data_IF_889736694683
#
_entry.id   IF_889736694683
#
_cell.length_a   1.000
_cell.length_b   1.000
_cell.length_c   1.000
_cell.angle_alpha   90.00
_cell.angle_beta   90.00
_cell.angle_gamma   90.00
#
_symmetry.space_group_name_H-M   'P 1'
#
loop_
_entity.id
_entity.type
_entity.pdbx_description
1 polymer ?
#
# COMPACT_ATOMS: atom_id res chain seq x y z
N UNK A 1 -13.31 7.75 -2.54
CA UNK A 1 -14.07 8.22 -1.49
C UNK A 1 -12.79 9.54 -1.25
N UNK A 2 -13.29 10.21 -0.75
CA UNK A 2 -12.89 11.18 0.16
C UNK A 2 -12.98 11.87 1.29
N UNK A 3 -12.38 12.24 2.37
CA UNK A 3 -12.56 12.16 3.78
C UNK A 3 -12.39 13.78 4.04
N UNK A 4 -13.05 14.16 4.99
CA UNK A 4 -12.49 15.82 5.85
C UNK A 4 -11.34 15.44 6.68
N UNK A 5 -10.48 15.83 6.30
CA UNK A 5 -9.07 15.89 7.43
C UNK A 5 -9.38 16.32 8.97
N UNK A 6 -10.46 17.00 8.83
CA UNK A 6 -11.25 17.08 10.38
C UNK A 6 -12.02 16.13 11.40
N UNK A 7 -12.14 14.85 10.44
CA UNK A 7 -12.93 13.85 11.05
C UNK A 7 -11.69 13.09 11.61
N UNK A 8 -11.73 12.03 13.30
CA UNK A 8 -10.58 11.48 13.59
C UNK A 8 -10.57 9.95 12.38
N UNK A 9 -8.91 9.88 12.72
CA UNK A 9 -8.52 8.80 11.64
C UNK A 9 -9.42 7.54 12.21
N UNK A 10 -9.26 7.66 13.54
CA UNK A 10 -9.99 6.73 13.52
C UNK A 10 -11.28 6.30 12.81
N UNK A 11 -12.44 7.38 13.40
CA UNK A 11 -14.06 7.36 12.63
C UNK A 11 -13.42 7.37 10.73
N UNK A 12 -11.98 7.78 10.05
CA UNK A 12 -12.26 7.92 9.13
C UNK A 12 -11.59 6.83 8.43
N UNK A 13 -11.01 5.80 9.20
CA UNK A 13 -10.43 4.45 8.71
C UNK A 13 -11.71 3.54 8.72
N UNK A 14 -13.05 3.90 9.65
CA UNK A 14 -14.27 2.71 9.87
C UNK A 14 -14.73 3.04 8.95
N UNK A 15 -15.01 4.32 8.53
CA UNK A 15 -15.73 5.08 7.11
C UNK A 15 -15.43 4.17 5.95
N UNK A 16 -13.83 4.80 5.67
CA UNK A 16 -12.90 3.94 4.58
C UNK A 16 -13.29 2.76 4.42
N UNK A 17 -13.03 1.45 5.75
CA UNK A 17 -13.55 0.24 5.34
C UNK A 17 -15.08 -0.13 5.30
N UNK A 18 -16.06 0.56 5.30
CA UNK A 18 -17.64 0.44 4.86
C UNK A 18 -18.04 1.18 3.50
N UNK A 19 -17.34 1.51 2.67
CA UNK A 19 -17.33 2.09 1.80
C UNK A 19 -19.04 2.27 0.96
N UNK A 20 -18.87 0.41 1.03
CA UNK A 20 -20.23 -0.29 0.27
C UNK A 20 -21.44 0.31 1.26
N UNK A 21 -21.61 0.06 2.45
CA UNK A 21 -22.42 0.31 3.40
C UNK A 21 -22.91 1.68 3.56
N UNK A 22 -21.75 2.81 3.16
CA UNK A 22 -21.81 4.43 3.16
C UNK A 22 -22.94 4.57 2.46
N UNK A 23 -22.56 3.41 0.87
CA UNK A 23 -23.37 3.94 -0.28
C UNK A 23 -24.49 3.54 0.05
N UNK A 24 -24.82 2.83 0.45
CA UNK A 24 -26.78 1.62 0.69
C UNK A 24 -27.09 2.65 1.36
N UNK A 25 -26.32 3.57 2.74
CA UNK A 25 -26.87 4.47 3.87
C UNK A 25 -27.47 5.95 2.92
N UNK A 26 -26.75 6.23 2.04
CA UNK A 26 -26.82 7.48 1.11
C UNK A 26 -28.25 6.51 0.66
N UNK A 27 -28.34 5.79 -0.37
CA UNK A 27 -29.65 5.40 -1.04
C UNK A 27 -30.60 5.09 -0.02
N UNK A 28 -30.71 5.60 1.02
CA UNK A 28 -32.13 5.72 1.90
C UNK A 28 -31.93 4.41 3.01
N UNK A 29 -30.90 3.45 3.26
CA UNK A 29 -31.12 2.60 4.18
C UNK A 29 -30.66 2.69 5.61
N UNK A 30 -31.83 2.51 6.51
CA UNK A 30 -31.87 2.97 7.74
C UNK A 30 -31.04 1.09 8.94
N UNK A 31 -30.33 0.84 9.17
CA UNK A 31 -29.99 -0.71 10.17
C UNK A 31 -31.12 -0.55 10.95
N UNK A 32 -31.92 -1.73 10.89
CA UNK A 32 -33.25 -2.12 11.84
C UNK A 32 -32.78 -2.00 13.06
N UNK A 33 -34.06 -1.48 13.88
CA UNK A 33 -33.70 -1.42 15.59
C UNK A 33 -32.93 -2.54 15.93
N UNK A 34 -32.26 -2.31 16.74
CA UNK A 34 -31.61 -3.18 17.64
C UNK A 34 -33.02 -3.65 18.30
N UNK A 35 -33.48 -4.60 18.46
CA UNK A 35 -34.42 -5.69 19.12
C UNK A 35 -33.46 -5.83 20.30
N UNK A 36 -33.97 -5.45 21.26
CA UNK A 36 -33.00 -5.73 22.44
C UNK A 36 -32.59 -7.30 22.37
N UNK A 37 -31.03 -7.80 22.56
CA UNK A 37 -30.24 -8.99 22.51
C UNK A 37 -31.76 -9.76 22.97
N UNK A 38 -32.49 -9.86 21.97
CA UNK A 38 -32.96 -11.79 22.74
C UNK A 38 -32.39 -12.51 23.69
N UNK A 39 -32.86 -12.58 25.07
CA UNK A 39 -31.98 -13.51 25.89
C UNK A 39 -31.67 -14.59 25.11
N UNK A 40 -29.89 -14.38 24.73
CA UNK A 40 -29.64 -15.86 23.56
C UNK A 40 -30.20 -16.91 24.68
N UNK A 41 -31.45 -17.53 23.63
CA UNK A 41 -32.25 -18.76 24.29
C UNK A 41 -30.58 -19.54 23.67
N UNK A 42 -29.49 -19.98 24.70
CA UNK A 42 -28.96 -21.24 24.81
C UNK A 42 -30.03 -22.18 24.93
N UNK A 43 -30.45 -22.41 23.66
CA UNK A 43 -30.75 -23.63 23.07
C UNK A 43 -29.94 -24.42 23.75
N UNK A 44 -30.85 -25.76 25.02
CA UNK A 44 -30.22 -26.14 25.76
C UNK A 44 -29.53 -27.33 24.96
N UNK A 45 -29.55 -27.54 23.81
CA UNK A 45 -28.83 -28.52 22.71
C UNK A 45 -27.02 -28.44 23.26
N UNK A 46 -26.43 -26.94 23.16
CA UNK A 46 -25.29 -27.00 23.63
C UNK A 46 -24.35 -27.21 24.43
N UNK A 47 -25.22 -26.96 26.17
CA UNK A 47 -24.55 -27.53 27.11
C UNK A 47 -25.63 -29.07 27.61
N UNK A 48 -26.55 -29.62 27.10
CA UNK A 48 -27.02 -30.88 27.16
C UNK A 48 -26.11 -31.82 26.47
N UNK A 49 -25.50 -31.36 25.28
CA UNK A 49 -24.92 -32.16 24.22
C UNK A 49 -23.37 -32.52 25.04
N UNK A 50 -22.73 -31.78 25.57
CA UNK A 50 -21.59 -31.58 26.18
C UNK A 50 -21.88 -32.41 27.32
N UNK A 51 -22.80 -31.82 28.02
CA UNK A 51 -22.77 -32.95 29.40
C UNK A 51 -23.27 -34.48 29.00
N UNK A 52 -23.95 -34.28 27.79
CA UNK A 52 -24.75 -36.24 27.92
C UNK A 52 -23.18 -36.71 27.21
N UNK A 53 -22.17 -36.29 26.50
CA UNK A 53 -20.84 -36.83 25.96
C UNK A 53 -20.05 -37.89 27.29
N UNK A 54 -20.33 -38.22 28.42
CA UNK A 54 -19.33 -38.86 29.42
C UNK A 54 -20.58 -39.75 29.34
N UNK A 55 -21.70 -39.84 29.36
CA UNK A 55 -23.39 -40.61 29.87
C UNK A 55 -23.02 -41.80 28.64
N UNK A 56 -22.88 -41.22 27.09
CA UNK A 56 -22.80 -41.53 26.04
C UNK A 56 -21.42 -42.53 25.52
N UNK A 57 -20.57 -41.90 26.25
CA UNK A 57 -19.14 -43.02 25.82
C UNK A 57 -19.00 -44.14 27.22
N UNK A 58 -19.88 -43.84 28.31
CA UNK A 58 -19.94 -45.25 29.41
C UNK A 58 -20.68 -45.90 28.76
N UNK A 59 -22.35 -45.54 28.43
CA UNK A 59 -23.35 -46.57 28.25
C UNK A 59 -22.24 -47.58 26.43
N UNK A 60 -21.42 -46.82 25.48
CA UNK A 60 -21.10 -47.26 24.56
C UNK A 60 -19.83 -48.65 25.14
N UNK A 61 -18.87 -47.92 26.14
CA UNK A 61 -18.11 -49.06 26.08
C UNK A 61 -18.80 -50.23 26.98
N UNK A 62 -19.96 -49.90 27.96
CA UNK A 62 -20.82 -51.13 28.10
C UNK A 62 -21.35 -52.26 27.07
N UNK A 63 -21.85 -51.44 26.06
CA UNK A 63 -22.28 -52.09 24.66
C UNK A 63 -21.62 -52.85 24.17
N UNK A 64 -20.26 -52.65 24.01
CA UNK A 64 -19.30 -52.98 22.87
C UNK A 64 -18.85 -54.10 23.50
N UNK A 65 -18.58 -54.48 25.36
CA UNK A 65 -18.02 -55.39 25.88
C UNK A 65 -18.54 -56.68 26.40
N UNK A 66 -20.44 -56.18 25.89
CA UNK A 66 -21.21 -57.27 25.67
C UNK A 66 -21.14 -58.01 23.61
N UNK A 67 -20.56 -59.08 23.93
CA UNK A 67 -20.80 -59.61 22.26
C UNK A 67 -22.17 -59.56 21.29
N UNK A 68 -23.60 -60.16 22.19
CA UNK A 68 -24.57 -59.87 21.22
C UNK A 68 -25.39 -58.43 21.06
N UNK A 69 -24.20 -57.37 21.74
CA UNK A 69 -25.14 -56.04 21.41
C UNK A 69 -24.10 -54.89 20.69
N UNK A 70 -22.72 -55.10 20.91
CA UNK A 70 -21.95 -54.79 19.90
C UNK A 70 -22.12 -54.09 18.60
N UNK A 71 -23.42 -54.81 17.52
CA UNK A 71 -23.83 -53.50 16.85
C UNK A 71 -24.54 -52.70 16.81
N UNK A 72 -25.44 -52.78 17.96
CA UNK A 72 -26.16 -51.99 18.34
C UNK A 72 -25.40 -50.26 18.71
N UNK A 73 -24.33 -50.62 19.82
CA UNK A 73 -23.43 -49.65 19.68
C UNK A 73 -22.73 -48.89 18.88
N UNK A 74 -22.49 -49.89 17.72
CA UNK A 74 -21.84 -48.74 16.30
C UNK A 74 -22.99 -48.23 15.94
N UNK A 75 -23.70 -48.17 15.54
CA UNK A 75 -25.28 -47.54 15.15
C UNK A 75 -25.60 -46.44 16.16
N UNK A 76 -25.15 -46.22 17.30
CA UNK A 76 -25.36 -45.37 18.64
C UNK A 76 -24.31 -44.56 18.40
N UNK A 77 -23.52 -44.85 17.77
CA UNK A 77 -22.02 -44.07 17.65
C UNK A 77 -21.80 -43.38 16.58
N UNK A 78 -22.21 -43.87 15.70
CA UNK A 78 -22.71 -43.64 14.06
C UNK A 78 -23.37 -42.30 14.33
N UNK A 79 -24.40 -42.31 14.60
CA UNK A 79 -25.58 -41.50 14.89
C UNK A 79 -25.18 -40.21 15.62
N UNK A 80 -24.51 -40.57 16.86
CA UNK A 80 -24.32 -39.10 17.87
C UNK A 80 -22.46 -38.44 16.77
N UNK A 81 -22.44 -39.21 15.90
CA UNK A 81 -21.00 -38.24 15.24
C UNK A 81 -21.87 -37.86 14.35
N UNK A 82 -22.74 -38.20 13.96
CA UNK A 82 -23.55 -37.52 12.61
C UNK A 82 -24.05 -36.18 13.08
N UNK A 83 -24.48 -36.52 14.13
CA UNK A 83 -25.53 -35.06 14.99
C UNK A 83 -24.66 -34.15 15.60
N UNK A 84 -22.73 -34.41 16.26
CA UNK A 84 -22.08 -33.65 15.94
C UNK A 84 -21.68 -33.16 14.91
N UNK A 85 -21.39 -33.68 13.66
CA UNK A 85 -20.77 -33.24 12.27
C UNK A 85 -21.96 -31.78 11.66
N UNK A 86 -23.53 -32.57 11.69
CA UNK A 86 -24.51 -31.38 11.78
C UNK A 86 -24.03 -30.33 12.32
N UNK A 87 -24.07 -30.55 13.84
CA UNK A 87 -24.22 -29.42 14.49
C UNK A 87 -23.00 -28.26 13.82
N UNK A 88 -21.42 -28.77 13.98
CA UNK A 88 -20.44 -28.17 13.37
C UNK A 88 -20.62 -27.69 12.37
N UNK A 89 -21.23 -28.40 11.36
CA UNK A 89 -21.51 -28.04 10.02
C UNK A 89 -22.99 -26.45 9.78
N UNK A 90 -23.99 -26.89 10.53
CA UNK A 90 -25.23 -26.06 11.14
C UNK A 90 -24.65 -24.60 12.03
N UNK A 91 -23.43 -24.76 12.91
CA UNK A 91 -22.69 -23.89 13.59
C UNK A 91 -21.69 -22.79 12.33
N UNK A 92 -21.15 -23.21 12.18
CA UNK A 92 -20.43 -22.85 10.91
C UNK A 92 -20.98 -21.61 10.20
N UNK A 93 -22.45 -21.67 9.41
CA UNK A 93 -23.21 -20.84 9.39
C UNK A 93 -24.02 -19.95 10.06
N UNK A 94 -23.61 -19.55 11.07
CA UNK A 94 -23.83 -18.46 12.23
C UNK A 94 -22.87 -17.33 11.09
N UNK A 95 -23.81 -16.41 11.00
CA UNK A 95 -23.23 -15.08 10.55
C UNK A 95 -23.14 -14.40 11.87
N UNK A 96 -21.59 -14.17 11.93
CA UNK A 96 -21.32 -13.21 13.13
C UNK A 96 -22.29 -12.24 13.00
N UNK A 97 -22.20 -12.13 14.39
CA UNK A 97 -23.10 -10.93 14.52
C UNK A 97 -22.59 -9.21 14.23
N UNK A 98 -22.56 -8.98 12.60
CA UNK A 98 -22.27 -7.63 11.86
C UNK A 98 -23.32 -6.44 12.24
N UNK A 99 -24.24 -6.78 13.00
CA UNK A 99 -25.49 -5.68 13.11
C UNK A 99 -24.82 -4.64 13.96
N UNK A 100 -23.99 -4.70 15.39
CA UNK A 100 -23.64 -4.07 15.96
C UNK A 100 -22.39 -2.96 15.43
N UNK A 101 -21.80 -3.72 14.58
CA UNK A 101 -20.75 -3.06 13.50
C UNK A 101 -21.67 -1.92 12.47
N UNK A 102 -22.28 -2.91 11.66
CA UNK A 102 -23.11 -1.47 10.79
C UNK A 102 -24.07 -0.78 10.81
N UNK A 103 -24.52 -1.07 12.42
CA UNK A 103 -25.13 0.19 13.46
C UNK A 103 -23.99 1.29 14.10
N UNK A 104 -23.09 0.81 13.94
CA UNK A 104 -22.12 2.11 14.74
C UNK A 104 -21.36 2.81 13.36
N UNK A 105 -21.19 1.85 11.79
CA UNK A 105 -20.99 2.45 10.97
C UNK A 105 -22.03 3.55 10.62
N UNK A 106 -23.66 3.10 10.56
CA UNK A 106 -24.82 3.93 10.31
C UNK A 106 -24.41 5.67 11.31
N UNK A 107 -24.23 5.09 12.84
CA UNK A 107 -24.39 6.31 13.50
C UNK A 107 -23.04 7.60 13.27
N UNK A 108 -22.20 6.67 12.93
CA UNK A 108 -20.74 7.44 12.90
C UNK A 108 -21.15 8.35 11.09
N UNK A 109 -21.74 7.53 10.57
CA UNK A 109 -21.72 8.45 9.00
C UNK A 109 -23.32 9.31 9.06
N UNK A 110 -23.73 9.11 10.37
CA UNK A 110 -24.81 9.80 10.12
C UNK A 110 -24.58 11.73 11.09
N UNK A 111 -23.33 11.12 12.10
CA UNK A 111 -22.92 11.97 13.01
C UNK A 111 -22.14 13.05 12.03
N UNK A 112 -21.37 12.50 11.16
CA UNK A 112 -20.10 12.63 10.00
C UNK A 112 -20.86 13.26 8.56
N UNK A 113 -22.28 13.41 8.34
CA UNK A 113 -22.98 13.74 7.30
C UNK A 113 -22.38 15.22 6.76
N UNK A 114 -22.10 15.04 5.95
CA UNK A 114 -21.34 16.03 5.13
C UNK A 114 -20.01 16.24 4.88
N UNK A 115 -19.20 15.07 5.93
CA UNK A 115 -17.64 15.47 6.31
C UNK A 115 -17.17 14.12 5.27
N UNK A 116 -17.79 13.50 4.28
CA UNK A 116 -16.95 12.53 3.55
C UNK A 116 -17.87 12.68 2.04
N UNK A 117 -17.28 12.06 0.85
CA UNK A 117 -17.67 11.92 -0.05
C UNK A 117 -17.41 10.70 -0.67
N UNK A 118 -18.21 10.16 -1.52
CA UNK A 118 -18.48 8.60 -1.69
C UNK A 118 -18.54 8.98 -3.62
N UNK A 119 -17.70 7.71 -4.40
CA UNK A 119 -17.43 8.18 -5.71
C UNK A 119 -18.49 8.74 -6.48
N UNK A 120 -20.00 8.12 -5.81
CA UNK A 120 -21.29 8.02 -6.75
C UNK A 120 -21.02 9.86 -7.12
N UNK A 121 -21.24 10.81 -6.03
CA UNK A 121 -21.39 11.61 -6.04
C UNK A 121 -20.38 13.06 -7.03
N UNK A 122 -19.91 12.40 -7.70
CA UNK A 122 -19.46 13.04 -8.86
C UNK A 122 -19.63 12.53 -9.72
N UNK A 123 -19.36 13.29 -10.84
CA UNK A 123 -19.56 12.88 -12.21
C UNK A 123 -18.33 12.28 -12.88
N UNK A 124 -18.55 11.74 -14.37
CA UNK A 124 -17.06 11.38 -15.03
C UNK A 124 -15.75 12.45 -15.12
N UNK A 125 -16.29 13.22 -15.66
CA UNK A 125 -15.41 14.66 -15.24
C UNK A 125 -14.44 15.21 -14.35
N UNK A 126 -15.53 15.23 -13.03
CA UNK A 126 -15.00 15.72 -11.74
C UNK A 126 -14.14 14.80 -11.14
N UNK A 127 -14.83 13.41 -11.87
CA UNK A 127 -13.91 12.52 -10.77
C UNK A 127 -12.15 12.40 -11.54
N UNK A 128 -12.27 12.51 -12.67
CA UNK A 128 -11.03 12.79 -14.07
C UNK A 128 -10.13 14.14 -12.84
N UNK A 129 -10.55 14.84 -12.61
CA UNK A 129 -10.37 15.91 -12.04
C UNK A 129 -9.39 15.65 -10.36
N UNK A 130 -10.36 15.08 -9.78
CA UNK A 130 -9.78 14.68 -8.51
C UNK A 130 -9.33 13.77 -8.59
N UNK A 131 -8.70 12.91 -9.46
CA UNK A 131 -7.88 11.73 -9.26
C UNK A 131 -6.28 12.57 -9.99
N UNK A 132 -6.60 13.20 -10.56
CA UNK A 132 -5.63 14.34 -10.95
C UNK A 132 -5.09 15.14 -9.72
N UNK A 133 -5.73 15.84 -8.78
CA UNK A 133 -5.59 16.32 -7.53
C UNK A 133 -5.14 15.26 -6.66
N UNK A 134 -5.59 14.40 -6.61
CA UNK A 134 -5.03 13.06 -5.79
C UNK A 134 -3.83 12.36 -5.82
N UNK A 135 -3.13 11.59 -6.89
CA UNK A 135 -2.06 11.63 -7.78
C UNK A 135 -0.78 12.96 -7.15
N UNK A 136 -1.29 14.02 -7.29
CA UNK A 136 -0.33 15.17 -7.37
C UNK A 136 -0.19 15.25 -5.55
N UNK A 137 -0.42 15.57 -5.03
CA UNK A 137 -0.54 15.28 -3.97
C UNK A 137 -0.03 14.15 -3.42
N UNK A 138 -0.50 12.98 -3.24
CA UNK A 138 0.20 11.84 -3.13
C UNK A 138 1.57 11.45 -3.64
N UNK A 139 2.05 11.83 -4.68
CA UNK A 139 3.77 12.28 -5.38
C UNK A 139 4.51 13.39 -4.39
N UNK A 140 3.76 14.28 -3.55
CA UNK A 140 4.92 15.04 -2.75
C UNK A 140 5.00 14.45 -1.28
N UNK A 141 3.30 13.84 -0.95
CA UNK A 141 3.48 13.69 0.38
C UNK A 141 4.47 12.59 0.61
N UNK A 142 4.79 11.91 -0.35
CA UNK A 142 5.40 10.38 -0.62
C UNK A 142 6.89 10.49 -1.23
N UNK A 143 7.24 11.87 -1.15
CA UNK A 143 8.77 12.49 -1.93
C UNK A 143 9.52 11.97 -0.19
N UNK A 144 10.71 11.60 -0.75
CA UNK A 144 12.06 11.44 -0.14
C UNK A 144 12.19 13.00 0.81
N UNK A 145 12.25 14.12 -0.03
CA UNK A 145 12.46 15.44 -0.11
C UNK A 145 11.10 15.68 0.92
N UNK A 146 9.90 15.36 1.53
CA UNK A 146 9.33 15.76 2.40
C UNK A 146 9.75 15.04 3.50
N UNK A 147 9.90 13.49 3.51
CA UNK A 147 9.93 12.61 4.33
C UNK A 147 11.23 13.22 5.26
N UNK A 148 12.10 13.51 4.91
CA UNK A 148 13.32 14.33 5.41
C UNK A 148 13.57 14.96 5.95
N UNK A 149 11.77 16.28 5.83
CA UNK A 149 11.87 17.44 6.44
C UNK A 149 12.49 18.86 5.56
N UNK A 150 13.12 18.22 4.68
CA UNK A 150 13.65 19.18 3.66
C UNK A 150 12.73 20.09 2.72
N UNK A 151 11.50 20.12 2.63
CA UNK A 151 10.14 20.73 2.71
C UNK A 151 9.53 20.84 4.02
N UNK A 152 8.58 22.13 4.36
CA UNK A 152 7.77 22.04 5.57
C UNK A 152 6.92 20.82 5.47
N UNK A 153 6.84 20.17 5.76
CA UNK A 153 6.04 18.90 5.94
C UNK A 153 4.94 18.67 6.91
N UNK A 154 5.00 19.25 8.26
CA UNK A 154 4.07 19.58 8.76
C UNK A 154 3.12 20.37 8.23
N UNK A 155 3.19 21.40 7.24
CA UNK A 155 2.34 22.22 6.78
C UNK A 155 1.91 21.66 5.71
N UNK A 156 2.68 20.44 4.78
CA UNK A 156 2.23 20.18 3.67
C UNK A 156 0.92 18.98 4.29
N UNK A 157 1.52 18.14 5.14
CA UNK A 157 0.75 17.08 5.74
C UNK A 157 -0.37 17.55 6.06
N UNK A 158 -0.97 18.79 6.76
CA UNK A 158 -1.98 19.59 7.17
C UNK A 158 -2.71 20.41 5.74
N UNK A 159 -1.95 21.14 4.81
CA UNK A 159 -2.44 21.94 4.32
C UNK A 159 -3.08 21.26 2.74
N UNK A 160 -2.66 19.91 2.23
CA UNK A 160 -2.90 18.90 1.28
C UNK A 160 -3.88 18.39 1.15
N UNK A 161 -4.01 17.54 2.54
CA UNK A 161 -5.59 17.01 2.56
C UNK A 161 -6.82 18.14 2.55
N UNK A 162 -6.41 19.00 3.56
CA UNK A 162 -6.96 20.35 3.62
C UNK A 162 -7.75 20.83 2.20
N UNK A 163 -6.97 21.02 0.93
CA UNK A 163 -6.73 21.09 -0.12
C UNK A 163 -7.83 20.54 -1.10
N UNK A 164 -7.39 19.09 -0.83
CA UNK A 164 -7.56 17.77 -1.57
C UNK A 164 -9.66 17.54 -1.17
N UNK A 165 -9.74 17.88 0.11
CA UNK A 165 -11.20 18.01 0.48
C UNK A 165 -11.95 19.25 -0.13
N UNK A 166 -11.25 20.23 -0.08
CA UNK A 166 -11.68 21.42 -0.53
C UNK A 166 -11.87 21.33 -1.95
N UNK A 167 -11.48 20.66 -2.83
CA UNK A 167 -11.44 20.46 -4.20
C UNK A 167 -12.58 19.39 -4.31
N UNK A 168 -12.83 18.73 -4.02
CA UNK A 168 -13.66 16.96 -3.78
C UNK A 168 -14.73 17.73 -3.36
N UNK A 169 -14.92 19.21 -2.65
CA UNK A 169 -16.21 19.46 -2.13
C UNK A 169 -16.96 20.38 -3.29
N UNK A 170 -16.05 20.87 -3.92
CA UNK A 170 -16.59 21.59 -4.56
C UNK A 170 -17.11 20.77 -5.93
N UNK A 171 -15.78 19.82 -6.64
CA UNK A 171 -16.40 19.01 -7.13
C UNK A 171 -17.60 18.43 -6.85
N UNK A 172 -18.27 17.97 -6.35
CA UNK A 172 -19.02 16.98 -5.62
C UNK A 172 -20.15 18.07 -5.83
N UNK A 173 -20.12 19.12 -5.53
CA UNK A 173 -20.86 19.92 -5.87
C UNK A 173 -21.38 20.96 -7.20
N UNK A 174 -20.43 21.07 -7.93
CA UNK A 174 -20.03 20.87 -9.78
C UNK A 174 -21.51 19.63 -10.27
N UNK A 175 -20.91 18.47 -10.20
CA UNK A 175 -21.28 17.54 -10.71
C UNK A 175 -22.90 17.46 -9.89
N UNK A 176 -23.35 18.02 -9.24
CA UNK A 176 -24.71 18.01 -8.59
C UNK A 176 -25.42 19.29 -8.88
N UNK A 177 -24.98 20.54 -9.19
CA UNK A 177 -25.65 21.21 -9.90
C UNK A 177 -25.80 20.79 -11.73
N UNK A 178 -24.94 20.12 -12.25
CA UNK A 178 -25.05 19.22 -13.74
C UNK A 178 -25.73 18.75 -13.75
N UNK A 179 -26.00 17.48 -12.76
CA UNK A 179 -27.23 16.71 -12.81
C UNK A 179 -28.62 17.15 -12.89
N UNK A 180 -28.92 18.34 -11.86
CA UNK A 180 -29.73 19.23 -11.43
C UNK A 180 -30.63 20.46 -13.29
N UNK A 181 -29.40 20.64 -13.41
CA UNK A 181 -29.31 20.89 -14.96
C UNK A 181 -29.65 20.73 -15.87
N UNK A 182 -29.04 18.66 -16.21
CA UNK A 182 -29.40 18.01 -17.62
C UNK A 182 -31.43 17.30 -17.04
N UNK A 183 -31.50 17.31 -15.97
CA UNK A 183 -33.08 17.03 -15.61
C UNK A 183 -33.96 17.86 -15.84
N UNK A 184 -33.68 19.61 -15.26
CA UNK A 184 -34.23 20.44 -16.24
C UNK A 184 -34.36 20.77 -17.22
N UNK A 185 -33.26 20.30 -17.79
CA UNK A 185 -33.28 20.28 -19.43
C UNK A 185 -34.34 19.42 -20.23
N UNK A 186 -34.10 18.44 -19.69
CA UNK A 186 -35.02 16.95 -19.85
C UNK A 186 -36.51 17.42 -19.66
N UNK A 187 -37.05 17.85 -18.71
CA UNK A 187 -38.27 17.61 -18.85
C UNK A 187 -38.79 19.53 -19.28
N UNK A 188 -38.04 20.10 -20.44
CA UNK A 188 -38.40 21.06 -21.32
C UNK A 188 -38.26 22.33 -20.38
N UNK A 189 -37.63 23.27 -21.01
CA UNK A 189 -37.42 25.10 -20.29
C UNK A 189 -38.51 25.63 -21.22
N UNK A 190 -39.69 26.89 -20.69
CA UNK A 190 -39.79 27.27 -21.73
C UNK A 190 -39.41 28.59 -21.83
N UNK A 191 -39.32 28.89 -23.18
CA UNK A 191 -37.82 30.04 -24.13
C UNK A 191 -37.59 30.91 -22.75
N UNK A 192 -38.63 31.74 -22.25
CA UNK A 192 -38.27 32.80 -21.79
C UNK A 192 -37.68 32.46 -20.55
N UNK A 193 -37.71 31.37 -20.20
CA UNK A 193 -36.25 31.23 -18.83
C UNK A 193 -35.14 30.52 -19.48
N UNK A 194 -35.19 30.42 -20.60
CA UNK A 194 -33.68 30.26 -21.27
C UNK A 194 -32.79 31.02 -21.17
N UNK A 195 -33.01 32.32 -21.31
CA UNK A 195 -32.03 33.70 -21.02
C UNK A 195 -32.35 33.71 -19.90
N UNK A 196 -32.62 33.08 -18.57
CA UNK A 196 -31.87 33.05 -18.04
C UNK A 196 -31.26 32.17 -16.82
N UNK A 197 -30.73 31.02 -17.76
CA UNK A 197 -29.97 29.80 -17.63
C UNK A 197 -28.23 30.24 -17.90
N UNK A 198 -28.20 31.04 -19.12
CA UNK A 198 -27.05 31.01 -19.34
C UNK A 198 -26.14 31.88 -18.97
N UNK A 199 -26.31 32.74 -17.54
CA UNK A 199 -25.38 33.50 -16.25
C UNK A 199 -25.36 32.61 -15.77
N UNK A 200 -26.09 31.49 -15.33
CA UNK A 200 -25.77 30.21 -14.15
C UNK A 200 -24.79 29.02 -15.04
N UNK A 201 -24.95 28.89 -16.31
CA UNK A 201 -24.16 28.12 -17.15
C UNK A 201 -22.85 28.48 -16.97
N UNK A 202 -22.54 30.13 -17.37
CA UNK A 202 -21.57 30.53 -17.02
C UNK A 202 -20.58 30.73 -15.71
N UNK A 203 -21.70 30.75 -15.10
CA UNK A 203 -20.81 30.95 -13.46
C UNK A 203 -20.25 29.18 -12.83
N UNK A 204 -21.70 28.04 -13.84
CA UNK A 204 -20.35 27.06 -13.82
C UNK A 204 -19.45 26.80 -14.36
N UNK A 205 -19.23 27.04 -15.35
CA UNK A 205 -18.05 26.94 -16.09
C UNK A 205 -16.48 27.35 -15.75
N UNK A 206 -16.99 29.07 -15.18
CA UNK A 206 -16.35 29.84 -14.52
C UNK A 206 -15.62 28.62 -13.20
N UNK A 207 -16.21 28.55 -12.20
CA UNK A 207 -16.27 27.42 -11.24
C UNK A 207 -15.35 26.66 -11.65
N UNK A 208 -15.88 25.62 -12.18
CA UNK A 208 -14.81 25.20 -12.80
C UNK A 208 -13.47 24.72 -13.19
N UNK A 209 -13.41 25.90 -14.19
CA UNK A 209 -12.21 26.59 -14.48
C UNK A 209 -11.11 26.87 -13.11
N UNK A 210 -12.16 27.48 -12.36
CA UNK A 210 -10.94 27.80 -11.06
C UNK A 210 -10.46 26.44 -10.10
N UNK A 211 -11.57 25.71 -10.14
CA UNK A 211 -11.11 24.25 -9.82
C UNK A 211 -10.07 23.49 -10.78
N UNK A 212 -9.58 23.37 -12.20
CA UNK A 212 -9.32 23.11 -12.48
C UNK A 212 -7.45 23.87 -12.53
N UNK A 213 -7.60 25.03 -12.53
CA UNK A 213 -6.50 25.94 -12.47
C UNK A 213 -6.14 25.61 -10.88
N UNK A 214 -7.07 25.37 -9.54
CA UNK A 214 -6.30 24.94 -8.64
C UNK A 214 -5.44 23.41 -8.82
N UNK A 215 -5.78 22.54 -9.45
CA UNK A 215 -5.60 21.52 -9.41
C UNK A 215 -3.82 21.49 -10.37
N UNK A 216 -3.83 22.41 -11.72
CA UNK A 216 -2.84 22.76 -12.51
C UNK A 216 -2.10 23.05 -11.25
N UNK A 217 -1.91 24.10 -10.34
CA UNK A 217 -1.34 24.63 -9.16
C UNK A 217 -0.53 23.13 -8.08
N UNK A 218 -1.21 22.70 -8.00
CA UNK A 218 -0.82 21.51 -7.13
C UNK A 218 0.18 20.20 -7.64
N UNK A 219 -0.33 20.44 -9.34
CA UNK A 219 0.69 19.54 -10.66
C UNK A 219 1.65 20.31 -10.94
N UNK A 220 2.21 21.25 -10.59
CA UNK A 220 3.08 22.33 -10.97
C UNK A 220 4.03 21.95 -9.56
N UNK A 221 3.20 22.23 -8.78
CA UNK A 221 3.96 22.08 -7.34
C UNK A 221 4.62 20.30 -6.61
N UNK A 222 4.24 19.76 -7.28
CA UNK A 222 4.38 18.51 -7.58
C UNK A 222 5.55 17.96 -8.59
N UNK A 223 5.44 18.80 -9.56
CA UNK A 223 6.66 18.81 -10.57
C UNK A 223 7.94 19.10 -9.77
N UNK A 224 8.23 20.09 -8.86
CA UNK A 224 9.05 21.14 -8.48
C UNK A 224 9.59 20.13 -7.44
N UNK A 225 8.98 19.37 -6.61
CA UNK A 225 9.10 18.69 -5.35
C UNK A 225 9.60 17.61 -6.26
N UNK A 226 9.60 17.12 -7.36
CA UNK A 226 10.12 16.14 -8.06
C UNK A 226 11.53 16.47 -9.01
N UNK A 227 11.64 17.80 -9.18
CA UNK A 227 12.81 18.41 -9.25
C UNK A 227 13.79 18.18 -8.59
N UNK A 228 13.40 18.58 -7.24
CA UNK A 228 14.15 18.59 -6.22
C UNK A 228 14.35 17.30 -5.25
N UNK A 229 13.77 16.09 -5.65
CA UNK A 229 13.97 14.67 -5.05
C UNK A 229 15.22 14.50 -6.24
N UNK A 230 14.92 14.48 -7.47
CA UNK A 230 16.29 14.00 -8.47
C UNK A 230 17.34 14.98 -8.09
N UNK A 231 17.51 16.30 -7.18
CA UNK A 231 18.55 16.95 -7.24
C UNK A 231 19.05 16.31 -5.90
N UNK A 232 18.28 15.91 -5.00
CA UNK A 232 18.98 15.39 -3.19
C UNK A 232 19.18 13.81 -3.67
N UNK A 233 18.34 13.12 -4.79
CA UNK A 233 19.20 12.02 -4.78
C UNK A 233 20.32 12.31 -5.75
N UNK A 234 20.82 13.08 -6.43
CA UNK A 234 22.52 13.49 -7.31
C UNK A 234 23.13 13.87 -6.02
N UNK A 235 22.45 14.73 -5.41
CA UNK A 235 23.91 15.38 -4.01
C UNK A 235 24.15 13.70 -3.23
N UNK A 236 23.42 13.17 -2.92
CA UNK A 236 23.59 11.75 -2.05
C UNK A 236 24.47 10.91 -2.99
N UNK A 237 24.55 10.67 -4.04
CA UNK A 237 25.24 10.06 -5.13
C UNK A 237 27.01 10.41 -5.02
N UNK A 238 26.98 11.87 -5.34
CA UNK A 238 27.80 12.55 -5.26
C UNK A 238 28.60 12.30 -3.49
N UNK A 239 28.16 12.46 -2.55
CA UNK A 239 28.55 12.30 -1.69
C UNK A 239 29.26 10.80 -1.05
N UNK A 240 28.47 9.88 -1.40
CA UNK A 240 28.29 8.16 -1.50
C UNK A 240 30.04 8.00 -2.02
N UNK A 241 30.04 8.66 -3.42
CA UNK A 241 31.40 8.63 -4.22
C UNK A 241 32.52 9.49 -3.53
N UNK A 242 32.32 10.80 -3.00
CA UNK A 242 33.38 11.82 -2.16
C UNK A 242 33.90 10.99 -1.22
N UNK A 243 32.76 9.76 -0.56
CA UNK A 243 33.50 9.20 0.84
C UNK A 243 34.32 7.48 -0.05
N UNK A 244 34.91 7.73 -1.28
CA UNK A 244 35.21 6.78 -1.96
C UNK A 244 36.89 7.87 -2.01
N UNK A 245 36.77 8.63 -2.12
CA UNK A 245 37.67 9.40 -3.16
C UNK A 245 38.95 9.25 -2.39
N UNK A 246 39.50 8.69 -1.12
CA UNK A 246 40.49 8.35 -0.37
C UNK A 246 41.00 7.48 -0.68
N UNK A 247 40.20 6.26 -1.20
CA UNK A 247 40.55 4.73 -1.68
C UNK A 247 41.21 4.65 -2.88
N UNK A 248 40.57 5.95 -3.67
CA UNK A 248 41.02 5.98 -5.36
C UNK A 248 42.44 6.46 -4.93
N UNK A 249 42.78 7.83 -4.30
CA UNK A 249 43.94 8.84 -4.14
C UNK A 249 44.93 7.47 -3.50
N UNK A 250 44.65 6.42 -2.48
CA UNK A 250 45.46 5.69 -1.86
C UNK A 250 45.86 4.48 -3.67
N UNK A 251 45.15 4.31 -4.40
CA UNK A 251 45.19 3.59 -5.48
C UNK A 251 46.31 3.99 -6.26
N UNK A 252 46.04 5.31 -6.18
CA UNK A 252 47.35 6.07 -7.51
C UNK A 252 48.34 6.51 -6.96
N UNK A 253 48.30 6.60 -5.54
CA UNK A 253 49.79 6.46 -4.60
C UNK A 253 50.33 5.39 -4.81
N UNK A 254 49.62 4.67 -4.68
CA UNK A 254 50.61 2.88 -5.23
C UNK A 254 51.25 2.09 -6.23
N UNK A 255 50.25 2.90 -7.05
CA UNK A 255 50.22 2.53 -8.50
C UNK A 255 51.28 3.27 -9.60
N UNK A 256 51.36 4.61 -8.71
CA UNK A 256 53.25 5.76 -8.91
C UNK A 256 53.77 5.15 -8.20
N UNK A 257 54.32 4.20 -7.24
CA UNK A 257 54.96 3.91 -6.58
C UNK A 257 55.82 2.53 -7.49
N UNK A 258 54.81 1.72 -8.02
CA UNK A 258 55.04 0.42 -8.68
C UNK A 258 55.58 1.06 -10.37
N UNK A 259 55.04 2.36 -10.79
CA UNK A 259 55.79 2.84 -12.21
C UNK A 259 57.04 2.82 -11.47
N UNK A 260 57.63 3.51 -10.58
CA UNK A 260 58.96 3.71 -10.50
C UNK A 260 59.75 2.31 -9.79
N UNK A 261 59.42 1.42 -9.76
CA UNK A 261 59.54 -0.31 -9.78
C UNK A 261 60.41 -0.85 -11.11
N UNK A 262 59.37 -0.41 -11.80
CA UNK A 262 59.65 -0.98 -13.18
C UNK A 262 61.20 -0.98 -13.75
N UNK A 263 61.87 0.24 -13.81
CA UNK A 263 62.86 0.40 -14.00
C UNK A 263 63.93 -0.30 -13.29
N UNK A 264 63.80 -0.15 -12.03
CA UNK A 264 64.74 -1.14 -11.68
C UNK A 264 64.65 -2.83 -11.66
N UNK A 265 63.42 -3.53 -12.34
CA UNK A 265 63.36 -4.72 -12.30
C UNK A 265 63.52 -4.91 -14.02
N UNK A 266 63.50 -3.99 -14.72
CA UNK A 266 64.48 -4.15 -15.65
C UNK A 266 65.79 -4.25 -15.74
N UNK A 267 66.55 -3.38 -14.88
CA UNK A 267 68.00 -3.29 -14.68
C UNK A 267 68.39 -4.76 -13.66
N UNK A 268 67.34 -5.13 -13.22
CA UNK A 268 67.89 -6.89 -12.63
C UNK A 268 67.75 -7.71 -13.30
N UNK A 269 66.53 -7.80 -14.85
CA UNK A 269 66.28 -8.63 -15.38
C UNK A 269 68.01 -8.19 -16.39
N UNK A 270 68.90 -7.27 -16.91
CA UNK A 270 69.67 -7.11 -17.35
C UNK A 270 71.12 -7.84 -16.75
N UNK A 271 71.07 -7.00 -15.22
CA UNK A 271 72.01 -7.55 -15.12
C UNK A 271 71.58 -9.92 -14.59
N UNK A 272 70.84 -10.38 -14.54
CA UNK A 272 70.60 -11.42 -14.50
C UNK A 272 71.09 -11.96 -16.02
N UNK A 273 70.83 -11.58 -17.10
CA UNK A 273 70.73 -11.85 -18.51
C UNK A 273 72.70 -11.71 -18.68
N UNK A 274 73.32 -10.94 -17.80
CA UNK A 274 75.28 -10.25 -18.33
C UNK A 274 75.35 -11.48 -17.25
N UNK A 275 75.06 -12.01 -16.03
CA UNK A 275 75.15 -13.11 -15.11
C UNK A 275 75.30 -14.69 -15.87
N UNK A 276 74.04 -14.73 -16.92
CA UNK A 276 73.78 -15.81 -17.63
C UNK A 276 75.09 -16.36 -18.37
N UNK A 277 74.90 -15.45 -19.61
CA UNK A 277 75.92 -15.01 -20.68
C UNK A 277 77.24 -15.61 -20.33
N UNK A 278 77.88 -14.93 -18.56
CA UNK A 278 79.54 -15.17 -18.10
C UNK A 278 79.37 -16.74 -18.09
N UNK A 279 78.33 -17.17 -17.02
CA UNK A 279 77.95 -19.00 -16.70
C UNK A 279 78.33 -19.56 -17.99
N UNK A 280 77.81 -19.06 -18.92
CA UNK A 280 77.76 -20.26 -20.48
C UNK A 280 79.07 -19.74 -20.52
N UNK A 281 79.47 -18.74 -20.73
CA UNK A 281 80.93 -18.56 -21.22
C UNK A 281 82.28 -19.22 -20.27
N UNK A 282 81.81 -19.22 -18.77
CA UNK A 282 82.92 -20.24 -18.13
C UNK A 282 82.39 -21.68 -18.42
N UNK A 283 81.76 -22.18 -18.57
CA UNK A 283 81.13 -23.51 -19.19
C UNK A 283 81.81 -24.16 -20.41
N UNK A 284 81.77 -22.50 -21.15
CA UNK A 284 82.02 -23.13 -22.88
C UNK A 284 83.89 -23.19 -22.48
N UNK A 285 84.26 -22.46 -21.57
CA UNK A 285 85.78 -22.22 -21.42
C UNK A 285 86.40 -23.40 -20.92
N UNK A 286 85.33 -24.10 -19.63
CA UNK A 286 85.81 -25.18 -19.10
C UNK A 286 85.70 -26.28 -19.73
N UNK A 287 84.69 -26.43 -20.40
CA UNK A 287 84.47 -27.44 -22.03
C UNK A 287 85.71 -28.00 -22.52
N UNK A 288 86.27 -26.00 -23.02
CA UNK A 288 87.65 -25.88 -23.98
C UNK A 288 88.61 -26.52 -23.56
N UNK A 289 88.56 -26.40 -22.09
CA UNK A 289 90.32 -26.62 -21.35
C UNK A 289 90.24 -28.71 -20.98
N UNK A 290 88.85 -28.91 -21.35
CA UNK A 290 89.02 -29.79 -21.00
C UNK A 290 89.57 -31.11 -22.54
N UNK A 291 89.04 -29.92 -23.31
CA UNK A 291 89.36 -30.86 -24.37
C UNK A 291 90.58 -30.92 -25.02
N UNK A 292 91.54 -30.00 -24.46
CA UNK A 292 92.66 -29.81 -24.50
C UNK A 292 93.73 -30.99 -23.92
N UNK A 293 93.09 -31.69 -22.93
CA UNK A 293 93.26 -32.94 -22.36
C UNK A 293 93.47 -33.72 -22.22
N UNK A 294 92.51 -34.07 -23.73
CA UNK A 294 92.15 -35.42 -24.34
C UNK A 294 92.45 -35.41 -25.83
N UNK A 295 93.84 -35.04 -26.00
CA UNK A 295 94.61 -35.12 -27.63
C UNK A 295 96.24 -35.37 -26.72
#
# INVERSE_FOLDING_TARGET
MVIDPAVPPEVAGLLRANAPLLSRIRAGWVPPASTAPEPRRRGPSGAMLLAATPVMIALMAVLLASPPLAPAGFLLLGGYVFVVLVKIASMSEIPEDDRPHERTVYEQARWYDGRFLLPEEFDQEAGKVLARAQRAIGSVLRSHVNAEGLLDDARNAVMLPAQEWEIARLLAKLSALRMEHRDLLIRGIAPEVAAVIEPLERALAESEAAVVARVEALERYAGHVAEAERAYHARTQIEELRAKLPRYEELLAESGADAQAVPEIDRLAEDADTLERTLRRSVRSAHEAFRYLEG
#
